data_IF_224802445854
#
_entry.id   IF_224802445854
#
_cell.length_a   1.000
_cell.length_b   1.000
_cell.length_c   1.000
_cell.angle_alpha   90.00
_cell.angle_beta   90.00
_cell.angle_gamma   90.00
#
_symmetry.space_group_name_H-M   'P 1'
#
loop_
_entity.id
_entity.type
_entity.pdbx_description
1 polymer ?
#
# COMPACT_ATOMS: atom_id res chain seq x y z
N UNK A 1 -66.19 -0.70 -20.52
CA UNK A 1 -65.19 0.29 -20.30
C UNK A 1 -63.92 0.16 -21.64
N UNK A 2 -63.95 1.55 -22.65
CA UNK A 2 -62.84 1.23 -23.59
C UNK A 2 -61.39 0.79 -22.92
N UNK A 3 -60.55 0.07 -23.40
CA UNK A 3 -59.40 -0.38 -22.96
C UNK A 3 -58.53 0.36 -24.07
N UNK A 4 -57.78 0.40 -22.69
CA UNK A 4 -56.55 1.60 -23.46
C UNK A 4 -55.43 0.18 -23.49
N UNK A 5 -54.65 0.63 -24.87
CA UNK A 5 -53.26 0.04 -25.27
C UNK A 5 -52.24 0.68 -24.72
N UNK A 6 -51.45 0.10 -23.58
CA UNK A 6 -50.16 0.68 -23.67
C UNK A 6 -49.15 0.59 -24.08
N UNK A 7 -48.59 0.71 -25.52
CA UNK A 7 -47.86 0.23 -26.22
C UNK A 7 -46.45 0.20 -26.08
N UNK A 8 -46.00 0.65 -25.40
CA UNK A 8 -44.43 0.68 -24.64
C UNK A 8 -44.64 1.22 -23.30
N UNK A 9 -43.42 0.45 -22.10
CA UNK A 9 -43.03 1.20 -21.24
C UNK A 9 -41.70 1.64 -21.17
N UNK A 10 -41.11 2.17 -21.90
CA UNK A 10 -40.05 2.85 -22.25
C UNK A 10 -39.61 4.20 -21.24
N UNK A 11 -40.36 4.75 -20.83
CA UNK A 11 -40.68 5.78 -19.47
C UNK A 11 -39.70 5.48 -18.39
N UNK A 12 -40.38 4.34 -18.01
CA UNK A 12 -40.24 3.63 -16.57
C UNK A 12 -41.17 4.18 -16.12
N UNK A 13 -40.93 4.37 -14.45
CA UNK A 13 -41.89 5.05 -13.35
C UNK A 13 -41.99 6.16 -13.86
N UNK A 14 -43.13 6.44 -13.75
CA UNK A 14 -43.85 8.22 -13.55
C UNK A 14 -44.05 8.46 -12.29
N UNK A 15 -43.52 9.47 -12.10
CA UNK A 15 -43.52 10.64 -11.19
C UNK A 15 -44.91 10.62 -10.46
N UNK A 16 -45.51 10.34 -9.27
CA UNK A 16 -46.79 10.52 -8.71
C UNK A 16 -47.40 12.07 -9.72
N UNK A 17 -46.79 13.11 -9.60
CA UNK A 17 -46.89 14.12 -10.04
C UNK A 17 -47.44 14.17 -11.41
N UNK A 18 -47.08 13.14 -12.43
CA UNK A 18 -47.75 13.06 -13.31
C UNK A 18 -48.94 12.06 -13.81
N UNK A 19 -48.97 11.41 -12.57
CA UNK A 19 -49.73 10.25 -12.88
C UNK A 19 -51.47 11.04 -13.33
N UNK A 20 -51.68 12.04 -13.26
CA UNK A 20 -52.81 12.77 -13.24
C UNK A 20 -52.81 13.69 -15.14
N UNK A 21 -51.35 13.73 -15.57
CA UNK A 21 -51.53 14.40 -16.66
C UNK A 21 -51.25 13.19 -18.19
N UNK A 22 -52.71 13.14 -18.05
CA UNK A 22 -52.81 12.16 -19.39
C UNK A 22 -52.59 12.48 -21.01
N UNK A 23 -52.59 14.06 -21.23
CA UNK A 23 -52.05 14.67 -22.16
C UNK A 23 -50.82 14.36 -22.38
N UNK A 24 -49.52 13.79 -21.19
CA UNK A 24 -48.07 14.04 -21.60
C UNK A 24 -48.26 12.71 -22.51
N UNK A 25 -46.99 12.46 -23.53
CA UNK A 25 -46.91 11.36 -24.30
C UNK A 25 -45.93 10.22 -23.45
N UNK A 26 -45.39 11.28 -21.98
CA UNK A 26 -44.70 10.12 -21.36
C UNK A 26 -45.89 9.43 -20.34
N UNK A 27 -46.99 9.48 -20.22
CA UNK A 27 -48.23 9.02 -19.44
C UNK A 27 -48.28 7.55 -20.82
N UNK A 28 -48.54 7.77 -21.74
CA UNK A 28 -48.52 6.82 -22.47
C UNK A 28 -48.12 6.01 -22.62
N UNK A 29 -46.41 6.34 -22.12
CA UNK A 29 -45.48 5.01 -22.25
C UNK A 29 -44.71 4.60 -20.84
N UNK A 30 -45.46 4.94 -20.00
CA UNK A 30 -44.68 5.13 -18.77
C UNK A 30 -46.01 4.33 -17.56
N UNK A 31 -45.06 3.56 -16.81
CA UNK A 31 -45.88 2.72 -15.57
C UNK A 31 -46.07 3.62 -14.17
N UNK A 32 -47.48 3.59 -13.54
CA UNK A 32 -47.54 3.86 -12.70
C UNK A 32 -46.46 3.45 -11.53
N UNK A 33 -46.13 2.32 -11.17
CA UNK A 33 -45.47 1.41 -10.63
C UNK A 33 -44.66 0.12 -11.08
N UNK A 34 -43.32 0.53 -11.14
CA UNK A 34 -42.16 -0.36 -11.94
C UNK A 34 -41.26 -1.24 -10.84
N UNK A 35 -41.35 -2.17 -10.31
CA UNK A 35 -40.32 -2.69 -9.00
C UNK A 35 -39.74 -4.19 -9.33
N UNK A 36 -38.81 -4.30 -9.11
CA UNK A 36 -38.18 -5.56 -9.73
C UNK A 36 -38.61 -5.58 -11.11
N UNK A 37 -38.79 -4.81 -11.97
CA UNK A 37 -38.22 -5.21 -12.86
C UNK A 37 -37.61 -4.35 -13.84
N UNK A 38 -36.78 -4.50 -14.98
CA UNK A 38 -35.59 -4.29 -16.00
C UNK A 38 -36.72 -3.28 -16.86
N UNK A 39 -36.39 -2.12 -17.16
CA UNK A 39 -37.25 -1.77 -18.52
C UNK A 39 -36.11 -1.67 -19.80
N UNK A 40 -36.72 -2.42 -20.64
CA UNK A 40 -35.95 -1.57 -21.73
C UNK A 40 -36.37 -0.69 -23.05
N UNK A 41 -35.12 -0.18 -23.29
CA UNK A 41 -35.68 0.89 -24.45
C UNK A 41 -35.90 0.84 -25.15
N UNK A 42 -36.15 -0.32 -25.55
CA UNK A 42 -37.61 -0.80 -26.77
C UNK A 42 -38.97 -0.44 -26.57
N UNK A 43 -39.13 -0.20 -25.10
CA UNK A 43 -40.50 -0.41 -24.16
C UNK A 43 -40.76 -1.77 -24.13
N UNK A 44 -39.85 -2.82 -23.90
CA UNK A 44 -40.38 -4.25 -23.19
C UNK A 44 -39.98 -4.23 -21.59
N UNK A 45 -40.74 -5.22 -20.80
CA UNK A 45 -40.68 -4.96 -19.59
C UNK A 45 -39.75 -7.05 -19.44
N UNK A 46 -38.74 -6.67 -18.77
CA UNK A 46 -38.66 -8.21 -18.27
C UNK A 46 -38.41 -7.81 -16.57
N UNK A 47 -38.86 -9.16 -16.15
CA UNK A 47 -38.54 -9.56 -14.32
C UNK A 47 -36.72 -9.64 -14.11
N UNK A 48 -36.44 -8.37 -13.05
CA UNK A 48 -35.48 -9.06 -12.61
C UNK A 48 -34.71 -10.09 -12.13
N UNK A 49 -34.16 -10.92 -12.38
CA UNK A 49 -33.23 -12.11 -11.89
C UNK A 49 -33.56 -12.35 -10.83
N UNK A 50 -33.89 -13.55 -10.11
CA UNK A 50 -33.49 -13.98 -8.46
C UNK A 50 -32.62 -13.25 -8.13
N UNK A 51 -32.42 -13.28 -6.38
CA UNK A 51 -31.18 -13.48 -6.26
C UNK A 51 -30.56 -14.56 -5.35
N UNK A 52 -29.12 -14.83 -5.90
CA UNK A 52 -28.47 -16.08 -5.10
C UNK A 52 -27.90 -16.07 -3.92
N UNK A 53 -28.17 -16.61 -2.60
CA UNK A 53 -27.32 -16.74 -1.72
C UNK A 53 -25.86 -16.80 -1.61
N UNK A 54 -24.88 -16.84 -1.58
CA UNK A 54 -23.26 -17.15 -1.53
C UNK A 54 -23.33 -17.75 0.12
N UNK A 55 -23.30 -16.84 0.70
CA UNK A 55 -23.01 -17.50 2.23
C UNK A 55 -23.49 -16.10 3.44
N UNK A 56 -23.01 -16.66 4.84
CA UNK A 56 -23.05 -15.83 5.22
C UNK A 56 -22.15 -14.65 5.52
N UNK A 57 -22.02 -13.36 6.00
CA UNK A 57 -20.84 -12.90 6.32
C UNK A 57 -20.18 -13.30 7.17
N UNK A 58 -18.67 -12.66 7.17
CA UNK A 58 -17.53 -13.94 8.39
C UNK A 58 -17.99 -13.26 9.69
N UNK A 59 -18.88 -11.92 10.44
CA UNK A 59 -19.06 -11.59 11.43
C UNK A 59 -20.49 -10.82 11.13
N UNK A 60 -21.44 -11.76 11.44
CA UNK A 60 -22.91 -10.99 11.18
C UNK A 60 -23.08 -10.35 12.13
N UNK A 61 -22.95 -10.01 13.27
CA UNK A 61 -22.72 -8.74 14.43
C UNK A 61 -22.83 -7.71 14.03
N UNK A 62 -21.52 -7.28 12.67
CA UNK A 62 -21.25 -6.39 12.11
C UNK A 62 -21.89 -6.05 10.53
N UNK A 63 -21.92 -4.81 10.24
CA UNK A 63 -22.16 -4.34 9.10
C UNK A 63 -20.60 -4.61 8.21
N UNK A 64 -20.64 -5.51 6.56
CA UNK A 64 -19.97 -5.38 6.04
C UNK A 64 -19.79 -4.29 4.51
N UNK A 65 -18.38 -4.07 4.39
CA UNK A 65 -18.79 -3.62 2.81
C UNK A 65 -17.90 -3.91 1.80
N UNK A 66 -18.95 -4.11 0.49
CA UNK A 66 -18.05 -4.68 -0.92
C UNK A 66 -17.85 -3.90 -1.93
N UNK A 67 -16.80 -4.23 -1.69
CA UNK A 67 -15.65 -3.81 -2.51
C UNK A 67 -15.31 -4.62 -4.28
N UNK A 68 -16.03 -3.98 -5.32
CA UNK A 68 -15.66 -4.79 -6.55
C UNK A 68 -14.17 -4.75 -6.99
N UNK A 69 -13.58 -6.04 -7.40
CA UNK A 69 -12.45 -6.09 -7.81
C UNK A 69 -12.34 -6.73 -8.95
N UNK A 70 -11.28 -6.40 -10.21
CA UNK A 70 -11.32 -7.13 -11.55
C UNK A 70 -10.29 -7.01 -12.35
N UNK A 71 -9.76 -8.45 -12.18
CA UNK A 71 -7.92 -8.12 -12.68
C UNK A 71 -8.57 -8.30 -13.93
N UNK A 72 -9.59 -9.21 -14.67
CA UNK A 72 -9.66 -9.40 -16.11
C UNK A 72 -10.76 -9.92 -15.98
N UNK A 73 -11.71 -9.80 -17.35
CA UNK A 73 -13.03 -9.25 -18.08
C UNK A 73 -13.96 -10.81 -17.57
N UNK A 74 -13.24 -11.91 -17.49
CA UNK A 74 -13.79 -13.34 -16.73
C UNK A 74 -13.00 -14.09 -15.34
N UNK A 75 -12.57 -12.81 -14.62
CA UNK A 75 -11.70 -12.60 -13.09
C UNK A 75 -12.04 -11.40 -12.39
N UNK A 76 -13.38 -11.18 -11.83
CA UNK A 76 -14.16 -10.65 -11.42
C UNK A 76 -14.50 -11.11 -10.31
N UNK A 77 -14.01 -10.17 -8.79
CA UNK A 77 -14.31 -10.34 -7.27
C UNK A 77 -14.94 -9.55 -6.77
N UNK A 78 -15.57 -10.17 -5.79
CA UNK A 78 -16.20 -8.94 -4.64
C UNK A 78 -15.60 -9.54 -3.18
N UNK A 79 -14.99 -7.92 -3.03
CA UNK A 79 -13.84 -8.40 -1.49
C UNK A 79 -15.12 -7.89 -0.59
N UNK A 80 -15.26 -8.28 0.37
CA UNK A 80 -16.21 -8.86 1.61
C UNK A 80 -15.28 -8.02 2.51
N UNK A 81 -15.13 -6.91 3.18
CA UNK A 81 -14.65 -5.98 3.97
C UNK A 81 -15.53 -6.62 5.35
N UNK A 82 -14.64 -6.78 6.37
CA UNK A 82 -15.58 -6.73 7.52
C UNK A 82 -14.74 -6.47 8.83
N UNK A 83 -15.37 -6.67 10.03
CA UNK A 83 -14.17 -6.35 11.02
C UNK A 83 -13.27 -6.73 11.30
N UNK A 84 -11.96 -6.07 10.86
CA UNK A 84 -10.89 -6.37 10.83
C UNK A 84 -10.49 -7.64 10.15
N UNK A 85 -11.36 -8.03 9.03
CA UNK A 85 -11.09 -8.59 7.66
C UNK A 85 -11.57 -8.57 6.73
N UNK A 86 -10.78 -9.19 5.45
CA UNK A 86 -11.41 -9.46 4.11
C UNK A 86 -11.80 -10.54 3.54
N UNK A 87 -12.72 -11.28 3.22
CA UNK A 87 -13.15 -12.17 2.48
C UNK A 87 -13.31 -11.81 0.94
N UNK A 88 -12.75 -12.79 0.49
CA UNK A 88 -13.00 -12.77 -1.46
C UNK A 88 -14.36 -13.64 -1.93
N UNK A 89 -15.06 -13.03 -2.54
CA UNK A 89 -16.40 -13.93 -3.33
C UNK A 89 -15.93 -14.02 -4.99
N UNK A 90 -15.65 -15.40 -5.71
CA UNK A 90 -15.72 -15.45 -7.06
C UNK A 90 -16.87 -16.40 -7.73
N UNK A 91 -17.20 -16.14 -8.57
CA UNK A 91 -18.00 -17.32 -9.44
C UNK A 91 -19.31 -17.89 -8.55
N UNK A 92 -19.76 -16.54 -8.37
CA UNK A 92 -20.79 -17.55 -7.01
C UNK A 92 -20.87 -18.03 -5.55
N UNK A 93 -19.55 -17.55 -4.95
CA UNK A 93 -18.61 -18.82 -4.28
C UNK A 93 -18.23 -18.06 -3.50
N UNK A 94 -17.67 -18.16 -1.72
CA UNK A 94 -16.69 -17.51 -1.25
C UNK A 94 -15.26 -18.15 -1.88
N UNK A 95 -13.97 -17.70 -1.93
CA UNK A 95 -12.96 -18.78 -2.30
C UNK A 95 -12.41 -19.34 -0.94
N UNK A 96 -12.12 -20.37 -1.56
CA UNK A 96 -11.65 -21.79 -0.43
C UNK A 96 -9.89 -21.31 -0.23
N UNK A 97 -9.62 -22.27 0.67
CA UNK A 97 -7.97 -22.50 0.62
C UNK A 97 -7.44 -23.86 -0.10
N UNK A 98 -6.64 -24.10 0.26
CA UNK A 98 -6.29 -25.38 -0.33
C UNK A 98 -7.06 -26.61 0.73
N UNK A 99 -7.16 -27.35 -0.60
CA UNK A 99 -7.72 -28.64 0.82
C UNK A 99 -7.16 -29.53 1.50
N UNK A 100 -7.72 -29.90 2.83
CA UNK A 100 -6.97 -30.69 3.65
C UNK A 100 -8.06 -31.56 3.51
N UNK A 101 -6.70 -33.13 3.59
CA UNK A 101 -7.90 -34.44 3.61
C UNK A 101 -8.17 -34.99 4.92
N UNK A 102 -9.54 -35.26 5.24
CA UNK A 102 -9.99 -35.87 5.71
C UNK A 102 -9.65 -37.40 5.88
N UNK A 103 -9.34 -38.20 7.24
CA UNK A 103 -9.00 -39.16 7.56
C UNK A 103 -9.85 -40.14 8.55
N UNK A 104 -10.92 -39.23 9.78
CA UNK A 104 -11.33 -39.24 10.54
C UNK A 104 -12.60 -38.22 10.95
N UNK A 105 -13.79 -39.18 11.30
CA UNK A 105 -14.87 -38.27 11.67
C UNK A 105 -15.37 -39.10 12.86
N UNK A 106 -16.26 -38.08 13.77
CA UNK A 106 -16.21 -39.15 14.89
C UNK A 106 -18.70 -39.08 14.76
N UNK A 107 -19.18 -40.04 15.10
CA UNK A 107 -20.37 -40.06 15.35
C UNK A 107 -20.52 -39.47 16.64
N UNK A 108 -20.12 -38.80 17.37
CA UNK A 108 -20.64 -37.90 18.38
C UNK A 108 -20.99 -36.75 18.84
N UNK A 109 -21.35 -35.94 19.62
CA UNK A 109 -21.23 -34.74 20.56
C UNK A 109 -20.40 -33.86 21.06
N UNK A 110 -19.85 -32.69 20.20
CA UNK A 110 -19.37 -32.85 18.91
C UNK A 110 -19.20 -33.65 18.14
N UNK A 111 -19.36 -33.72 16.67
CA UNK A 111 -18.88 -34.11 15.75
C UNK A 111 -16.96 -33.63 15.79
N UNK A 112 -16.06 -34.47 15.45
CA UNK A 112 -14.42 -34.43 15.43
C UNK A 112 -13.94 -34.89 14.51
N UNK A 113 -13.58 -33.98 14.03
CA UNK A 113 -12.69 -34.33 12.29
C UNK A 113 -11.09 -34.68 12.74
N UNK A 114 -10.68 -35.10 11.84
CA UNK A 114 -9.37 -35.46 12.11
C UNK A 114 -8.68 -35.29 10.46
N UNK A 115 -7.83 -34.46 10.46
CA UNK A 115 -7.26 -34.18 9.44
C UNK A 115 -5.79 -33.43 9.42
N UNK A 116 -4.89 -34.33 9.66
CA UNK A 116 -3.56 -34.30 10.32
C UNK A 116 -2.69 -32.82 9.03
N UNK A 117 -2.43 -31.96 10.41
CA UNK A 117 -1.39 -30.62 10.23
C UNK A 117 -2.59 -30.02 9.17
N UNK A 118 -3.89 -29.92 9.79
CA UNK A 118 -4.85 -29.06 8.89
C UNK A 118 -4.42 -27.50 8.82
N UNK A 119 -4.14 -26.89 9.85
CA UNK A 119 -3.50 -25.53 10.03
C UNK A 119 -4.80 -24.41 10.16
N UNK A 120 -5.71 -24.86 10.96
CA UNK A 120 -6.72 -23.97 11.05
C UNK A 120 -6.71 -23.40 12.68
N UNK A 121 -7.80 -22.40 13.04
CA UNK A 121 -7.95 -21.86 13.90
C UNK A 121 -9.20 -21.60 14.39
N UNK A 122 -9.41 -21.67 15.96
CA UNK A 122 -10.44 -21.73 16.49
C UNK A 122 -11.89 -20.31 15.51
N UNK A 123 -12.90 -20.52 14.96
CA UNK A 123 -13.26 -19.43 14.51
C UNK A 123 -13.25 -19.72 12.91
N UNK A 124 -12.45 -20.27 12.41
CA UNK A 124 -12.37 -20.47 11.27
C UNK A 124 -13.27 -21.29 10.51
N UNK A 125 -13.76 -20.77 9.30
CA UNK A 125 -15.28 -21.36 8.77
C UNK A 125 -14.68 -22.00 7.87
N UNK A 126 -15.11 -23.66 8.09
CA UNK A 126 -14.28 -24.71 6.61
C UNK A 126 -15.44 -25.63 5.99
N UNK A 127 -15.72 -25.88 4.65
CA UNK A 127 -16.16 -26.45 3.71
C UNK A 127 -16.27 -27.69 3.94
N UNK A 128 -17.06 -28.82 4.49
CA UNK A 128 -16.74 -30.10 4.47
C UNK A 128 -17.59 -30.81 3.11
N UNK A 129 -16.48 -31.95 2.25
CA UNK A 129 -16.85 -32.79 0.65
C UNK A 129 -16.78 -33.62 0.79
N UNK A 130 -17.27 -34.68 0.55
CA UNK A 130 -16.72 -36.21 -0.16
C UNK A 130 -16.22 -36.88 0.94
N UNK A 131 -16.89 -36.69 1.90
CA UNK A 131 -17.05 -37.55 2.97
C UNK A 131 -17.83 -38.87 2.35
N UNK A 132 -16.92 -40.12 2.34
CA UNK A 132 -18.07 -41.29 2.42
C UNK A 132 -18.58 -41.71 4.13
N UNK A 133 -19.54 -42.63 4.32
CA UNK A 133 -19.92 -42.87 5.54
C UNK A 133 -21.18 -41.60 5.86
N UNK A 134 -20.69 -40.55 6.65
CA UNK A 134 -21.07 -39.69 7.14
C UNK A 134 -21.42 -38.37 6.41
N UNK A 135 -22.24 -38.76 5.52
CA UNK A 135 -23.00 -37.59 4.25
C UNK A 135 -23.16 -36.84 4.85
N UNK A 136 -23.70 -36.47 5.92
CA UNK A 136 -24.48 -35.58 6.81
C UNK A 136 -23.79 -34.27 6.66
N UNK A 137 -22.78 -34.47 7.25
CA UNK A 137 -21.82 -33.23 6.68
C UNK A 137 -21.01 -32.51 5.50
N UNK A 138 -21.16 -33.13 4.42
CA UNK A 138 -21.26 -32.80 3.02
C UNK A 138 -21.77 -31.92 2.66
N UNK A 139 -21.14 -30.96 1.90
CA UNK A 139 -21.54 -29.63 1.11
C UNK A 139 -22.16 -28.73 2.51
N UNK A 140 -21.61 -28.76 3.39
CA UNK A 140 -22.22 -28.12 4.48
C UNK A 140 -20.77 -26.99 5.34
N UNK A 141 -21.43 -25.55 5.42
CA UNK A 141 -20.17 -24.67 6.42
C UNK A 141 -20.14 -25.43 8.18
N UNK A 142 -19.08 -25.14 8.65
CA UNK A 142 -19.06 -24.90 9.71
C UNK A 142 -17.80 -24.31 9.97
N UNK A 143 -17.78 -23.65 11.36
CA UNK A 143 -16.66 -23.30 12.13
C UNK A 143 -15.97 -24.07 12.80
N UNK A 144 -15.54 -23.98 13.26
CA UNK A 144 -13.67 -24.90 13.74
C UNK A 144 -13.60 -24.69 15.24
N UNK A 145 -14.07 -25.34 15.49
CA UNK A 145 -13.37 -25.26 17.44
C UNK A 145 -12.73 -26.51 17.71
N UNK A 146 -12.64 -26.08 18.93
CA UNK A 146 -11.74 -26.91 19.93
C UNK A 146 -10.30 -27.81 19.19
N UNK A 147 -9.98 -27.39 18.42
CA UNK A 147 -8.57 -27.21 17.05
C UNK A 147 -7.38 -28.00 18.21
N UNK A 148 -6.96 -29.27 17.38
CA UNK A 148 -5.03 -29.31 17.61
C UNK A 148 -4.80 -29.13 16.47
N UNK A 149 -3.33 -30.07 16.47
CA UNK A 149 -2.65 -30.21 15.16
C UNK A 149 -3.48 -30.68 14.29
N UNK A 150 -4.01 -31.78 14.59
CA UNK A 150 -4.60 -32.98 13.79
C UNK A 150 -6.42 -33.00 13.98
N UNK A 151 -6.93 -32.35 14.78
CA UNK A 151 -7.97 -32.46 14.49
C UNK A 151 -8.85 -31.07 15.34
N UNK A 152 -10.28 -31.21 14.96
CA UNK A 152 -10.92 -30.16 15.38
C UNK A 152 -12.67 -30.47 15.06
N UNK A 153 -13.05 -29.55 16.22
CA UNK A 153 -14.42 -30.12 16.34
C UNK A 153 -15.36 -29.47 15.28
N UNK A 154 -16.93 -29.68 15.08
CA UNK A 154 -17.83 -28.53 14.13
C UNK A 154 -18.58 -27.55 15.24
N UNK A 155 -18.83 -27.13 14.97
CA UNK A 155 -19.76 -26.06 15.34
C UNK A 155 -20.40 -25.64 14.30
N UNK A 156 -22.15 -25.12 14.76
CA UNK A 156 -23.30 -24.44 13.70
C UNK A 156 -22.66 -22.82 13.40
N UNK A 157 -22.75 -22.43 12.45
CA UNK A 157 -21.96 -20.59 11.39
C UNK A 157 -23.37 -19.95 12.70
N UNK A 158 -24.37 -19.90 13.21
CA UNK A 158 -25.76 -19.00 13.35
C UNK A 158 -25.03 -19.06 15.30
N UNK A 159 -24.83 -20.10 15.91
CA UNK A 159 -24.92 -20.01 17.04
C UNK A 159 -24.19 -20.53 18.39
N UNK A 160 -22.65 -20.98 17.22
CA UNK A 160 -21.50 -21.32 17.67
C UNK A 160 -22.04 -22.93 18.84
N UNK A 161 -23.07 -23.60 18.49
CA UNK A 161 -23.52 -24.68 18.95
C UNK A 161 -22.84 -25.89 18.56
N UNK A 162 -22.41 -26.77 18.93
CA UNK A 162 -21.72 -27.97 18.48
C UNK A 162 -22.82 -28.65 17.46
N UNK A 163 -21.93 -29.35 16.68
CA UNK A 163 -23.22 -30.43 15.88
C UNK A 163 -22.85 -31.63 16.62
N UNK A 164 -24.23 -31.94 16.78
CA UNK A 164 -24.72 -33.49 17.19
C UNK A 164 -24.78 -34.49 16.10
N UNK A 165 -23.31 -35.32 16.08
CA UNK A 165 -23.24 -36.36 14.92
C UNK A 165 -23.73 -37.62 15.72
N UNK A 166 -24.51 -37.83 16.72
CA UNK A 166 -24.57 -38.55 17.40
C UNK A 166 -25.79 -39.96 16.49
N UNK A 167 -26.61 -39.31 16.01
CA UNK A 167 -27.54 -39.82 14.65
C UNK A 167 -26.63 -40.33 13.34
N UNK A 168 -25.86 -39.47 12.85
CA UNK A 168 -25.34 -39.88 11.92
C UNK A 168 -24.50 -41.17 11.35
N UNK A 169 -24.89 -41.25 10.52
CA UNK A 169 -23.96 -42.79 9.63
C UNK A 169 -22.42 -42.70 9.95
N UNK A 170 -21.97 -43.59 10.00
CA UNK A 170 -20.18 -43.82 11.14
C UNK A 170 -19.73 -43.49 9.63
N UNK A 171 -18.75 -42.50 9.86
CA UNK A 171 -17.09 -42.14 8.89
C UNK A 171 -17.13 -43.19 7.97
N UNK A 172 -17.33 -43.57 7.11
CA UNK A 172 -16.04 -45.06 6.28
C UNK A 172 -14.58 -44.51 5.44
N UNK A 173 -14.70 -43.43 4.74
CA UNK A 173 -13.91 -43.14 4.08
C UNK A 173 -13.57 -41.84 3.34
N UNK A 174 -12.68 -41.23 2.99
CA UNK A 174 -12.24 -39.90 2.27
C UNK A 174 -12.95 -38.51 2.76
N UNK A 175 -12.94 -37.81 2.19
CA UNK A 175 -13.65 -35.85 2.65
C UNK A 175 -12.08 -35.35 2.30
N UNK A 176 -12.83 -34.03 1.98
CA UNK A 176 -11.76 -32.73 2.56
C UNK A 176 -12.50 -31.77 3.17
N UNK A 177 -11.74 -31.46 3.61
CA UNK A 177 -12.29 -29.76 4.11
C UNK A 177 -11.09 -28.40 3.69
N UNK A 178 -12.12 -27.44 3.65
CA UNK A 178 -11.61 -26.22 2.93
C UNK A 178 -11.93 -25.13 3.87
N UNK A 179 -11.33 -24.47 4.36
CA UNK A 179 -11.42 -22.73 4.88
C UNK A 179 -11.23 -22.11 4.30
N UNK A 180 -12.66 -21.39 4.61
CA UNK A 180 -12.71 -20.07 3.61
C UNK A 180 -11.30 -18.72 3.36
N UNK A 181 -11.49 -18.56 2.23
CA UNK A 181 -10.07 -17.55 2.39
C UNK A 181 -10.29 -16.13 3.16
N UNK A 182 -9.72 -15.70 4.20
CA UNK A 182 -9.65 -14.68 4.94
C UNK A 182 -8.53 -13.81 4.90
N UNK A 183 -8.36 -12.59 4.53
CA UNK A 183 -7.03 -11.99 5.08
C UNK A 183 -7.12 -10.74 6.45
N UNK A 184 -6.40 -10.96 7.40
CA UNK A 184 -6.57 -10.12 8.60
C UNK A 184 -5.96 -8.50 7.78
N UNK A 185 -7.42 -7.68 8.25
CA UNK A 185 -7.06 -6.35 7.88
C UNK A 185 -6.95 -5.50 8.81
N UNK A 186 -6.25 -4.20 8.96
CA UNK A 186 -6.73 -2.96 9.92
C UNK A 186 -7.84 -2.15 10.10
N UNK A 187 -9.12 -2.19 9.43
CA UNK A 187 -9.85 -1.70 9.42
C UNK A 187 -11.39 -2.56 10.26
N UNK A 188 -11.59 -1.58 11.39
CA UNK A 188 -12.90 -1.70 11.88
C UNK A 188 -14.23 -1.78 10.99
N UNK A 189 -15.44 -1.94 11.54
CA UNK A 189 -16.62 -1.56 11.11
C UNK A 189 -17.07 -0.20 10.99
N UNK A 190 -16.51 0.65 11.95
CA UNK A 190 -16.55 2.29 11.72
C UNK A 190 -16.16 2.61 10.76
N UNK A 191 -14.86 1.86 10.37
CA UNK A 191 -14.06 2.77 8.87
C UNK A 191 -14.15 2.78 7.67
N UNK A 192 -15.36 0.85 7.40
CA UNK A 192 -15.33 0.49 6.25
C UNK A 192 -15.81 1.50 5.61
N UNK A 193 -17.06 2.37 5.67
CA UNK A 193 -17.58 3.12 4.79
C UNK A 193 -16.63 4.29 4.18
N UNK A 194 -15.45 4.97 4.69
CA UNK A 194 -14.54 5.76 4.48
C UNK A 194 -13.09 5.37 3.83
N UNK A 195 -13.12 3.81 3.86
CA UNK A 195 -12.35 3.22 2.54
C UNK A 195 -12.69 3.68 1.41
N UNK A 196 -11.36 4.46 0.60
CA UNK A 196 -11.60 5.30 -1.04
C UNK A 196 -10.16 4.03 -1.19
N UNK A 197 -10.56 4.16 -2.74
CA UNK A 197 -9.80 3.10 -3.75
C UNK A 197 -10.04 3.18 -4.91
N UNK A 198 -8.70 3.23 -5.55
CA UNK A 198 -8.29 2.81 -7.04
C UNK A 198 -7.66 1.98 -7.23
N UNK A 199 -8.10 0.93 -8.76
CA UNK A 199 -7.63 -0.10 -8.90
C UNK A 199 -6.60 -0.33 -10.30
N UNK A 200 -5.39 -0.73 -10.66
CA UNK A 200 -4.45 -0.96 -11.61
C UNK A 200 -4.43 -2.98 -11.59
N UNK A 201 -4.59 -3.48 -12.66
CA UNK A 201 -4.12 -4.86 -12.56
C UNK A 201 -4.86 -5.44 -11.37
N UNK A 202 -3.64 -6.03 -10.42
CA UNK A 202 -3.81 -6.79 -9.66
C UNK A 202 -3.57 -6.07 -7.81
N UNK A 203 -3.53 -4.70 -8.37
CA UNK A 203 -3.46 -4.25 -7.03
C UNK A 203 -4.55 -3.26 -6.93
N UNK A 204 -4.64 -2.93 -5.77
CA UNK A 204 -5.64 -2.04 -5.37
C UNK A 204 -5.23 -0.94 -4.33
N UNK A 205 -5.20 0.17 -4.49
CA UNK A 205 -4.68 1.19 -3.47
C UNK A 205 -5.85 1.33 -2.81
N UNK A 206 -5.59 1.41 -1.58
CA UNK A 206 -6.50 1.72 -0.13
C UNK A 206 -6.08 2.70 0.38
N UNK A 207 -6.94 4.29 0.59
CA UNK A 207 -6.72 5.05 1.53
C UNK A 207 -7.83 5.53 2.54
N UNK A 208 -7.22 5.72 3.39
CA UNK A 208 -8.26 6.28 4.79
C UNK A 208 -7.77 7.17 5.41
N UNK A 209 -8.49 8.52 6.12
CA UNK A 209 -8.05 9.36 6.44
C UNK A 209 -7.43 9.05 8.25
N UNK A 210 -7.28 7.96 8.57
CA UNK A 210 -7.18 7.30 9.86
C UNK A 210 -5.60 6.56 10.10
N UNK A 211 -5.64 5.78 8.52
CA UNK A 211 -4.72 4.41 8.43
C UNK A 211 -3.91 5.29 7.41
N UNK A 212 -2.52 4.54 7.29
CA UNK A 212 -1.79 4.29 6.26
C UNK A 212 -2.01 4.19 4.95
N UNK A 213 -1.77 4.70 4.04
CA UNK A 213 -2.49 4.00 2.49
C UNK A 213 -1.26 2.73 2.68
N UNK A 214 -2.38 2.05 1.67
CA UNK A 214 -2.19 0.52 1.45
C UNK A 214 -2.34 -0.07 -0.07
N UNK A 215 -1.26 -0.92 -0.15
CA UNK A 215 -1.90 -1.73 -1.10
C UNK A 215 -2.62 -3.16 -0.82
N UNK A 216 -3.48 -4.09 -1.88
CA UNK A 216 -4.08 -4.79 -1.65
C UNK A 216 -3.49 -5.79 -2.81
N UNK A 217 -2.72 -6.45 -3.15
CA UNK A 217 -1.83 -6.78 -3.75
C UNK A 217 -2.68 -8.58 -4.36
N UNK A 218 -3.26 -8.99 -5.52
CA UNK A 218 -3.47 -10.25 -5.70
C UNK A 218 -2.62 -11.25 -6.25
N UNK A 219 -2.40 -12.25 -6.12
CA UNK A 219 -1.32 -13.47 -6.94
C UNK A 219 -1.88 -14.35 -7.12
N UNK A 220 -3.11 -14.30 -6.78
CA UNK A 220 -4.23 -15.94 -6.66
C UNK A 220 -5.54 -15.69 -6.62
N UNK A 221 -6.18 -16.62 -6.49
CA UNK A 221 -8.01 -16.22 -6.43
C UNK A 221 -7.71 -16.39 -4.64
N UNK A 222 -7.12 -17.57 -3.30
CA UNK A 222 -6.82 -17.41 -2.38
C UNK A 222 -5.58 -17.03 -1.49
N UNK A 223 -4.66 -16.24 -2.54
CA UNK A 223 -3.59 -15.09 -2.35
C UNK A 223 -3.20 -13.95 -2.47
N UNK A 224 -3.43 -13.54 -1.80
CA UNK A 224 -3.51 -11.49 -1.39
C UNK A 224 -2.75 -11.09 -0.23
N UNK A 225 -2.37 -10.01 -0.47
CA UNK A 225 -1.32 -9.47 0.42
C UNK A 225 -2.07 -7.70 0.95
N UNK A 226 -2.28 -7.34 2.20
CA UNK A 226 -2.06 -6.10 2.49
C UNK A 226 -1.07 -5.36 3.09
N UNK A 227 -0.53 -4.33 2.28
CA UNK A 227 1.15 -3.67 2.71
C UNK A 227 0.50 -2.46 3.10
N UNK A 228 0.91 -1.97 4.00
CA UNK A 228 1.24 -0.09 3.69
C UNK A 228 2.57 0.27 2.50
N UNK A 229 1.90 1.25 1.91
CA UNK A 229 3.41 1.93 0.87
C UNK A 229 4.11 2.69 1.91
N UNK A 230 5.67 2.45 1.58
CA UNK A 230 6.24 3.56 1.75
C UNK A 230 6.80 4.74 0.72
N UNK A 231 6.55 5.93 0.67
CA UNK A 231 6.53 6.60 -0.42
C UNK A 231 8.36 6.85 -0.11
N UNK A 232 8.62 6.38 -1.33
CA UNK A 232 10.07 6.32 -2.06
C UNK A 232 10.21 6.13 -3.21
N UNK A 233 11.07 6.39 -3.49
CA UNK A 233 11.52 6.19 -5.34
C UNK A 233 11.76 4.72 -5.14
N UNK A 234 10.99 3.53 -6.47
CA UNK A 234 11.63 2.47 -6.26
C UNK A 234 13.21 2.33 -7.02
N UNK A 235 13.81 3.17 -7.54
CA UNK A 235 15.03 3.01 -7.83
C UNK A 235 16.15 3.13 -6.49
N UNK A 236 16.79 2.56 -6.63
CA UNK A 236 17.84 2.63 -5.83
C UNK A 236 19.31 2.59 -6.02
N UNK A 237 19.55 4.06 -4.51
CA UNK A 237 20.50 4.82 -4.79
C UNK A 237 21.96 3.95 -5.00
N UNK A 238 22.94 4.61 -5.36
CA UNK A 238 24.28 4.28 -5.66
C UNK A 238 24.66 4.09 -4.46
N UNK A 239 25.87 3.25 -4.40
CA UNK A 239 26.15 3.05 -2.84
C UNK A 239 27.90 3.05 -3.17
N UNK A 240 28.94 3.12 -1.99
CA UNK A 240 30.01 3.13 -1.85
C UNK A 240 30.84 4.08 -2.94
N UNK A 241 29.89 5.35 -2.99
CA UNK A 241 30.38 6.52 -3.41
C UNK A 241 32.03 7.25 -2.86
N UNK A 242 32.81 7.63 -3.98
CA UNK A 242 33.82 7.78 -3.80
C UNK A 242 34.45 9.07 -4.60
N UNK A 243 35.00 10.01 -3.70
CA UNK A 243 35.70 11.37 -4.69
C UNK A 243 36.77 11.91 -4.25
N UNK A 244 37.78 11.91 -5.11
CA UNK A 244 39.38 12.50 -4.54
C UNK A 244 39.53 13.21 -5.65
N UNK A 245 40.43 14.41 -5.23
CA UNK A 245 41.31 15.14 -6.04
C UNK A 245 42.24 14.36 -6.69
N UNK A 246 42.74 14.57 -7.75
CA UNK A 246 43.50 14.22 -8.90
C UNK A 246 44.21 15.53 -9.28
N UNK A 247 45.96 15.44 -9.69
CA UNK A 247 46.61 16.50 -9.55
C UNK A 247 46.81 17.24 -8.34
N UNK A 248 46.79 18.47 -8.55
CA UNK A 248 47.69 19.37 -7.80
C UNK A 248 46.26 19.70 -6.37
N UNK A 249 46.77 19.29 -5.23
CA UNK A 249 45.71 19.63 -4.03
C UNK A 249 45.78 21.55 -3.86
N UNK A 250 44.59 21.59 -3.21
CA UNK A 250 44.19 22.82 -2.98
C UNK A 250 43.99 22.77 -1.09
N UNK A 251 42.76 23.61 -1.14
CA UNK A 251 42.18 23.93 0.20
C UNK A 251 40.84 23.90 -0.04
N UNK A 252 40.13 24.00 -1.08
CA UNK A 252 39.03 24.49 -1.53
C UNK A 252 38.40 22.91 -1.43
N UNK A 253 36.89 23.18 -0.71
CA UNK A 253 35.93 22.10 -0.50
C UNK A 253 34.90 21.57 -1.40
N UNK A 254 34.70 20.95 -1.71
CA UNK A 254 33.89 20.28 -2.84
C UNK A 254 32.80 19.29 -2.55
N UNK A 255 31.55 19.34 -2.70
CA UNK A 255 30.68 18.17 -2.07
C UNK A 255 29.51 17.63 -2.99
N UNK A 256 29.27 16.63 -3.18
CA UNK A 256 29.15 15.50 -4.39
C UNK A 256 27.73 15.17 -4.25
N UNK A 257 26.85 14.49 -4.85
CA UNK A 257 25.59 13.88 -4.72
C UNK A 257 25.69 13.14 -5.91
N UNK A 258 25.31 11.79 -5.94
CA UNK A 258 25.17 10.97 -6.74
C UNK A 258 23.90 10.39 -7.00
N UNK A 259 23.04 10.52 -8.28
CA UNK A 259 21.62 9.40 -7.96
C UNK A 259 21.92 8.74 -9.21
N UNK A 260 21.25 7.89 -9.33
CA UNK A 260 20.69 6.89 -9.95
C UNK A 260 19.43 6.39 -11.15
N UNK A 261 19.33 6.76 -12.20
CA UNK A 261 18.39 6.60 -13.27
C UNK A 261 18.16 5.54 -13.66
N UNK A 262 16.41 4.94 -13.63
CA UNK A 262 15.86 3.39 -14.06
C UNK A 262 15.93 3.32 -15.66
N UNK A 263 16.14 2.56 -16.02
CA UNK A 263 16.62 2.22 -17.30
C UNK A 263 15.18 2.09 -18.11
N UNK A 264 13.67 1.47 -17.57
CA UNK A 264 12.70 1.09 -17.57
C UNK A 264 11.69 2.33 -18.02
N UNK A 265 11.57 3.46 -16.72
CA UNK A 265 10.55 4.22 -16.17
C UNK A 265 11.61 5.53 -16.49
N UNK A 266 12.51 5.19 -16.70
CA UNK A 266 13.21 7.28 -15.90
C UNK A 266 13.59 7.29 -14.62
N UNK A 267 12.94 6.43 -13.77
CA UNK A 267 12.51 7.38 -12.18
C UNK A 267 14.00 7.03 -11.63
N UNK A 268 14.45 8.66 -11.45
CA UNK A 268 15.29 8.62 -10.26
C UNK A 268 15.60 8.71 -8.83
N UNK A 269 16.42 8.13 -8.43
CA UNK A 269 16.89 7.52 -7.03
C UNK A 269 17.04 8.99 -5.90
N UNK A 270 17.24 8.07 -5.08
CA UNK A 270 17.82 9.36 -4.01
C UNK A 270 19.16 9.67 -4.06
N UNK A 271 19.85 10.68 -3.27
CA UNK A 271 21.08 10.37 -3.41
C UNK A 271 21.72 9.73 -3.16
N UNK A 272 23.14 8.62 -3.53
CA UNK A 272 23.48 8.00 -2.54
C UNK A 272 24.33 8.23 -0.98
N UNK A 273 23.92 7.46 0.00
CA UNK A 273 25.03 7.58 1.52
C UNK A 273 26.42 7.38 1.35
N UNK A 274 26.64 8.21 1.97
CA UNK A 274 27.96 8.51 2.41
C UNK A 274 28.28 7.15 3.61
N UNK A 275 29.40 6.26 3.27
CA UNK A 275 29.81 5.27 4.11
C UNK A 275 30.19 5.56 5.33
N UNK A 276 30.87 7.02 5.48
CA UNK A 276 31.04 7.17 7.09
C UNK A 276 29.75 7.15 8.20
N UNK A 277 29.22 6.62 8.60
CA UNK A 277 28.09 6.31 9.52
C UNK A 277 28.76 6.95 10.80
N UNK A 278 27.40 8.33 11.18
CA UNK A 278 27.51 8.37 12.58
C UNK A 278 27.23 7.64 13.48
N UNK A 279 27.65 7.12 14.48
CA UNK A 279 26.97 6.25 15.85
C UNK A 279 26.22 7.13 16.36
N UNK A 280 24.63 6.94 16.66
CA UNK A 280 23.88 7.69 17.11
C UNK A 280 23.65 7.11 18.91
N UNK A 281 23.68 8.05 19.97
CA UNK A 281 23.56 7.26 21.31
C UNK A 281 22.94 8.22 22.37
N UNK A 282 21.81 8.72 21.49
CA UNK A 282 20.64 9.49 21.96
C UNK A 282 20.21 10.14 20.96
N UNK A 283 18.37 9.97 21.53
CA UNK A 283 17.49 10.83 20.38
C UNK A 283 16.20 11.24 21.28
N UNK A 284 15.91 13.04 21.40
CA UNK A 284 15.28 13.01 22.14
C UNK A 284 13.69 13.25 21.91
N UNK A 285 13.00 12.58 22.42
CA UNK A 285 11.07 12.54 22.08
C UNK A 285 10.43 14.10 21.82
N UNK A 286 11.07 15.05 21.55
CA UNK A 286 10.89 16.45 21.95
C UNK A 286 10.49 17.48 20.37
N UNK A 287 10.27 18.51 20.08
CA UNK A 287 10.24 18.77 18.85
C UNK A 287 10.89 20.36 19.15
N UNK A 288 12.03 20.57 18.51
CA UNK A 288 12.46 19.56 17.31
C UNK A 288 12.98 18.31 18.33
N UNK A 289 13.65 17.18 17.43
CA UNK A 289 14.23 16.27 17.85
C UNK A 289 15.48 16.66 17.87
N UNK A 290 16.44 16.26 18.93
CA UNK A 290 17.68 16.27 18.97
C UNK A 290 18.16 14.95 18.85
N UNK A 291 19.64 14.52 18.08
CA UNK A 291 20.36 13.25 17.90
C UNK A 291 21.54 14.28 18.86
N UNK A 292 21.52 12.67 19.73
CA UNK A 292 23.48 12.52 20.28
C UNK A 292 24.27 12.02 19.50
N UNK A 293 25.66 12.49 19.19
CA UNK A 293 26.44 11.49 18.31
C UNK A 293 27.48 12.04 18.19
N UNK A 294 28.71 11.65 18.92
CA UNK A 294 29.86 12.03 19.27
C UNK A 294 30.72 12.31 18.13
N UNK A 295 31.55 13.50 18.40
CA UNK A 295 32.07 14.32 17.18
C UNK A 295 31.67 13.71 15.71
N UNK A 296 30.22 13.93 15.42
CA UNK A 296 29.47 14.01 14.13
C UNK A 296 30.10 14.57 12.60
N UNK A 297 30.66 16.03 13.30
CA UNK A 297 31.11 16.75 12.13
C UNK A 297 29.98 16.85 10.93
N UNK A 298 28.99 17.12 11.44
CA UNK A 298 27.93 17.28 10.45
C UNK A 298 27.98 19.45 10.48
N UNK A 299 27.48 20.11 9.53
CA UNK A 299 27.47 21.01 9.11
C UNK A 299 25.76 21.52 8.90
N UNK A 300 25.24 23.13 9.79
CA UNK A 300 23.39 22.93 9.31
C UNK A 300 23.59 23.05 7.91
N UNK A 301 22.49 22.54 7.48
CA UNK A 301 21.90 22.26 6.27
C UNK A 301 22.14 21.25 5.70
N UNK A 302 23.67 20.72 6.11
CA UNK A 302 23.79 19.05 6.02
C UNK A 302 22.44 17.84 5.88
N UNK A 303 21.97 17.41 4.74
CA UNK A 303 20.97 16.71 5.07
C UNK A 303 21.52 14.95 5.35
N UNK A 304 21.27 14.28 6.26
CA UNK A 304 21.62 12.89 7.18
C UNK A 304 20.33 12.09 6.52
N UNK A 305 20.82 10.77 6.74
CA UNK A 305 19.82 9.70 6.66
C UNK A 305 19.99 9.05 7.92
N UNK A 306 18.80 8.73 8.85
CA UNK A 306 18.52 8.09 10.19
C UNK A 306 18.34 6.62 10.16
N UNK A 307 19.00 5.75 10.43
CA UNK A 307 19.24 4.49 10.23
C UNK A 307 18.88 3.49 11.56
N UNK A 308 18.46 2.47 12.16
CA UNK A 308 18.55 1.65 12.84
C UNK A 308 18.21 1.97 14.30
N UNK A 309 17.41 3.02 14.43
CA UNK A 309 17.60 3.36 16.02
C UNK A 309 16.51 1.97 16.52
N UNK A 310 16.49 1.63 17.92
CA UNK A 310 15.85 1.43 18.61
C UNK A 310 14.80 1.77 19.38
N UNK A 311 13.43 2.23 19.72
CA UNK A 311 12.57 2.71 20.05
C UNK A 311 12.12 3.57 19.19
N UNK A 312 12.81 4.86 19.33
CA UNK A 312 12.16 6.07 18.09
C UNK A 312 12.32 5.41 16.57
N UNK A 313 11.70 4.39 16.32
CA UNK A 313 11.65 4.02 15.04
C UNK A 313 11.17 4.98 13.77
N UNK A 314 10.12 5.78 14.36
CA UNK A 314 9.18 7.19 13.69
C UNK A 314 10.18 7.55 12.82
N UNK A 315 11.44 8.08 13.08
CA UNK A 315 13.05 8.64 12.24
C UNK A 315 13.92 7.25 11.31
N UNK A 316 13.58 6.43 11.37
CA UNK A 316 14.20 4.99 10.66
C UNK A 316 14.11 5.80 9.41
N UNK A 317 15.08 4.92 8.48
CA UNK A 317 15.11 5.33 6.80
C UNK A 317 14.56 6.89 6.40
N UNK A 318 14.50 8.05 7.23
CA UNK A 318 14.39 8.94 6.70
C UNK A 318 14.98 9.79 6.46
N UNK A 319 15.28 10.81 6.03
CA UNK A 319 16.53 12.07 5.59
C UNK A 319 15.81 13.15 5.97
N UNK A 320 16.24 14.10 7.10
CA UNK A 320 16.67 15.23 7.77
C UNK A 320 17.35 15.99 7.25
N UNK A 321 17.34 17.58 7.50
CA UNK A 321 18.34 18.72 7.40
C UNK A 321 18.64 18.44 8.52
N UNK A 322 20.27 18.99 9.16
CA UNK A 322 20.91 19.18 10.06
C UNK A 322 20.77 20.91 10.41
N UNK A 323 20.12 20.88 11.98
CA UNK A 323 20.19 22.62 12.27
C UNK A 323 20.72 22.51 13.82
N UNK A 324 20.93 23.55 14.33
CA UNK A 324 21.35 23.92 15.24
C UNK A 324 22.73 23.03 16.25
N UNK A 325 23.42 22.42 15.14
CA UNK A 325 24.52 21.40 15.19
C UNK A 325 25.71 22.38 16.14
N UNK A 326 25.88 21.53 17.14
CA UNK A 326 27.09 21.16 18.30
C UNK A 326 28.30 20.19 18.12
N UNK A 327 29.25 20.16 18.84
CA UNK A 327 30.76 19.08 18.61
C UNK A 327 29.14 17.64 18.47
N UNK A 328 28.43 17.41 19.17
CA UNK A 328 28.39 15.92 19.96
C UNK A 328 26.64 16.16 19.62
N UNK A 329 25.80 16.83 19.24
CA UNK A 329 24.35 16.64 18.73
C UNK A 329 24.23 17.82 17.78
N UNK A 330 22.97 17.74 17.08
CA UNK A 330 21.95 18.55 16.22
C UNK A 330 20.70 18.09 15.97
N UNK A 331 20.04 19.06 15.52
CA UNK A 331 18.39 18.57 15.94
C UNK A 331 17.91 18.27 14.14
N UNK A 332 17.09 17.36 14.18
CA UNK A 332 16.62 16.95 13.12
C UNK A 332 15.51 18.19 12.27
N UNK A 333 15.88 19.13 12.01
CA UNK A 333 14.97 20.37 11.45
C UNK A 333 13.36 20.08 10.78
N UNK A 334 12.53 20.82 11.59
CA UNK A 334 11.13 20.58 11.54
C UNK A 334 10.77 19.12 11.63
N UNK A 335 11.27 18.48 12.18
CA UNK A 335 10.56 17.45 13.19
C UNK A 335 10.39 17.25 14.56
N UNK A 336 8.69 17.03 14.80
CA UNK A 336 8.43 16.84 16.21
C UNK A 336 8.21 15.65 17.09
N UNK A 337 8.82 15.27 17.19
CA UNK A 337 9.33 13.64 17.76
C UNK A 337 8.32 13.72 19.14
N UNK A 338 7.94 14.50 19.55
CA UNK A 338 6.89 14.92 20.94
C UNK A 338 5.64 13.74 20.94
N UNK A 339 5.44 13.10 20.04
CA UNK A 339 4.65 11.72 20.15
C UNK A 339 5.65 10.53 19.93
N UNK A 340 6.96 10.97 19.55
CA UNK A 340 7.56 9.52 19.20
C UNK A 340 7.59 8.74 20.29
N UNK A 341 8.35 7.52 19.79
CA UNK A 341 8.64 6.49 21.18
C UNK A 341 9.98 6.44 21.35
N UNK A 342 9.65 6.92 22.85
CA UNK A 342 11.33 6.70 22.84
C UNK A 342 12.64 6.01 22.64
N UNK A 343 13.29 7.07 22.17
CA UNK A 343 14.88 6.49 22.30
C UNK A 343 15.16 5.16 23.35
N UNK A 344 15.94 3.85 22.58
CA UNK A 344 16.33 2.67 23.58
C UNK A 344 17.95 3.27 23.19
N UNK A 345 18.33 2.35 22.02
CA UNK A 345 19.63 3.00 21.58
C UNK A 345 19.43 2.15 20.24
N UNK A 346 20.71 2.59 19.90
CA UNK A 346 21.34 2.25 18.57
C UNK A 346 21.32 3.30 17.21
N UNK A 347 21.40 3.01 15.91
CA UNK A 347 20.99 4.03 15.52
C UNK A 347 22.74 4.63 14.67
N UNK A 348 22.48 4.74 13.49
CA UNK A 348 23.53 5.55 12.82
C UNK A 348 22.80 6.74 12.13
N UNK A 349 23.63 8.06 11.84
CA UNK A 349 23.46 8.54 10.53
C UNK A 349 24.29 9.13 9.23
N UNK A 350 23.86 9.03 8.53
CA UNK A 350 24.88 9.12 7.18
C UNK A 350 24.42 10.00 6.66
N UNK A 351 25.94 11.29 6.19
CA UNK A 351 25.25 12.01 5.13
C UNK A 351 24.89 11.94 3.70
N UNK A 352 24.11 12.50 2.83
CA UNK A 352 23.64 12.33 1.24
C UNK A 352 24.64 12.96 0.76
N UNK A 353 25.95 13.22 0.77
CA UNK A 353 26.53 14.07 0.41
C UNK A 353 28.23 13.37 0.78
N UNK A 354 28.89 13.33 -0.88
CA UNK A 354 30.42 13.13 -0.31
C UNK A 354 30.89 14.67 -0.53
N UNK A 355 32.01 14.74 -0.04
CA UNK A 355 32.46 15.57 0.31
C UNK A 355 34.71 15.41 0.18
N UNK A 356 35.10 16.33 -0.58
CA UNK A 356 36.67 16.49 -0.78
C UNK A 356 37.14 18.13 -0.48
N UNK A 357 37.86 17.89 0.53
CA UNK A 357 38.47 19.44 1.42
C UNK A 357 39.71 19.62 0.81
N UNK A 358 40.39 18.94 0.05
CA UNK A 358 41.55 19.12 0.03
C UNK A 358 41.71 19.43 -1.91
N UNK A 359 40.37 19.58 -2.44
CA UNK A 359 40.50 20.07 -3.81
C UNK A 359 41.20 21.56 -4.33
N UNK A 360 41.86 21.49 -5.36
CA UNK A 360 42.30 23.04 -6.32
C UNK A 360 41.62 23.75 -6.33
N UNK A 361 41.91 25.05 -5.89
CA UNK A 361 40.74 26.32 -5.98
C UNK A 361 40.45 26.82 -7.65
N UNK A 362 40.50 25.85 -8.48
CA UNK A 362 40.40 26.06 -9.86
C UNK A 362 40.75 24.44 -10.75
N UNK A 363 39.56 23.99 -10.72
CA UNK A 363 39.36 22.50 -10.90
C UNK A 363 39.70 22.67 -12.91
N UNK A 364 40.60 21.70 -13.70
CA UNK A 364 40.79 21.87 -15.10
C UNK A 364 40.87 20.45 -15.22
N UNK A 365 41.34 20.07 -16.41
CA UNK A 365 41.71 18.33 -16.91
C UNK A 365 42.72 18.02 -16.36
N UNK A 366 43.77 18.82 -15.51
CA UNK A 366 44.86 17.88 -14.86
C UNK A 366 44.56 18.34 -13.32
N UNK A 367 43.73 19.09 -12.82
CA UNK A 367 43.74 18.80 -11.55
C UNK A 367 42.13 18.88 -11.36
N UNK A 368 41.49 17.79 -11.12
CA UNK A 368 40.16 17.11 -10.99
C UNK A 368 39.60 16.84 -9.90
N UNK A 369 38.21 16.56 -9.77
CA UNK A 369 37.87 15.45 -9.21
C UNK A 369 37.35 14.23 -9.84
N UNK A 370 37.82 13.11 -9.51
CA UNK A 370 37.48 11.54 -9.90
C UNK A 370 36.54 11.39 -8.50
N UNK A 371 34.98 10.96 -9.37
CA UNK A 371 33.79 10.39 -8.73
C UNK A 371 33.71 9.18 -8.97
N UNK A 372 33.63 8.57 -8.31
CA UNK A 372 33.13 6.94 -8.30
C UNK A 372 32.26 6.20 -7.86
N UNK A 373 31.61 5.29 -8.29
CA UNK A 373 30.39 4.38 -7.00
C UNK A 373 30.18 2.85 -7.41
N UNK A 374 29.74 2.08 -6.71
CA UNK A 374 29.14 1.19 -6.96
C UNK A 374 27.69 0.88 -8.36
N UNK A 375 27.25 0.23 -9.24
CA UNK A 375 26.66 0.31 -9.96
C UNK A 375 24.75 -0.03 -8.96
N UNK A 376 24.08 0.83 -9.23
CA UNK A 376 22.60 0.24 -8.46
C UNK A 376 22.06 -0.41 -9.29
N UNK A 377 21.38 -1.42 -9.27
CA UNK A 377 20.64 -2.23 -9.47
C UNK A 377 19.20 -1.75 -10.60
N UNK A 378 19.97 -2.24 -11.47
CA UNK A 378 18.26 -1.59 -12.84
C UNK A 378 18.51 -0.03 -13.29
N UNK A 379 19.76 0.14 -12.82
CA UNK A 379 19.81 1.88 -13.13
C UNK A 379 20.66 1.79 -14.80
N UNK A 380 20.47 2.59 -15.33
CA UNK A 380 21.20 2.60 -16.95
C UNK A 380 22.07 3.96 -17.29
N UNK A 381 21.42 4.88 -16.24
CA UNK A 381 22.71 6.29 -15.79
C UNK A 381 22.31 6.58 -14.67
N UNK A 382 23.24 7.81 -14.10
CA UNK A 382 23.98 8.28 -13.56
C UNK A 382 23.96 9.42 -13.36
N UNK A 383 23.04 10.24 -12.37
CA UNK A 383 23.31 11.88 -12.41
C UNK A 383 24.26 12.33 -11.19
N UNK A 384 25.53 13.32 -11.77
CA UNK A 384 26.15 14.13 -10.61
C UNK A 384 26.25 15.23 -10.26
N UNK A 385 25.88 15.70 -8.90
CA UNK A 385 25.91 17.20 -8.79
C UNK A 385 26.20 17.58 -7.61
N UNK A 386 27.04 18.74 -7.96
CA UNK A 386 27.91 19.67 -7.16
C UNK A 386 27.03 20.85 -6.62
N UNK A 387 27.69 20.71 -5.18
CA UNK A 387 26.76 22.11 -4.32
C UNK A 387 28.14 23.49 -4.98
N UNK A 388 27.38 24.23 -5.08
CA UNK A 388 27.86 25.34 -5.01
C UNK A 388 26.65 26.81 -4.62
N UNK A 389 27.07 27.56 -4.60
CA UNK A 389 25.63 28.83 -4.12
C UNK A 389 24.96 28.94 -3.56
N UNK A 390 25.25 27.48 -2.74
CA UNK A 390 23.71 27.06 -1.37
C UNK A 390 22.80 26.19 -2.12
N UNK A 391 23.23 25.15 -3.17
CA UNK A 391 22.64 24.97 -4.09
C UNK A 391 23.27 23.96 -4.85
N UNK A 392 22.73 22.21 -4.60
CA UNK A 392 22.76 21.62 -6.04
C UNK A 392 22.27 21.12 -7.01
N UNK A 393 23.50 21.74 -8.46
CA UNK A 393 23.10 22.01 -9.45
C UNK A 393 23.91 20.44 -10.08
N UNK A 394 22.99 20.27 -11.23
CA UNK A 394 23.66 19.13 -12.21
C UNK A 394 24.56 19.49 -13.04
N UNK A 395 25.92 18.32 -13.28
CA UNK A 395 27.39 18.26 -14.22
C UNK A 395 27.15 17.70 -14.98
N UNK A 396 26.18 16.59 -14.72
CA UNK A 396 26.22 16.00 -15.84
C UNK A 396 25.70 14.53 -15.64
N UNK A 397 25.20 13.91 -16.72
CA UNK A 397 24.92 12.57 -16.54
C UNK A 397 25.83 11.42 -17.26
N UNK A 398 26.19 10.53 -16.88
CA UNK A 398 27.14 9.25 -17.25
C UNK A 398 26.44 7.54 -17.42
N UNK A 399 26.12 6.55 -18.02
CA UNK A 399 25.96 5.22 -17.94
C UNK A 399 27.36 4.75 -17.21
N UNK A 400 28.14 5.09 -17.32
CA UNK A 400 29.36 4.15 -16.41
C UNK A 400 29.46 4.65 -14.81
N UNK A 401 29.89 3.86 -14.28
CA UNK A 401 30.16 4.22 -12.21
C UNK A 401 30.89 4.95 -12.09
N UNK A 402 31.49 5.99 -13.10
CA UNK A 402 32.97 7.47 -12.83
C UNK A 402 31.91 7.83 -13.27
N UNK A 403 32.70 9.42 -12.59
CA UNK A 403 32.56 10.71 -12.95
C UNK A 403 33.54 11.68 -13.02
N UNK A 404 34.55 12.29 -14.19
CA UNK A 404 35.26 13.72 -13.79
C UNK A 404 34.61 14.91 -13.76
N UNK A 405 35.16 15.68 -12.71
CA UNK A 405 34.35 17.21 -12.71
C UNK A 405 35.84 18.02 -12.97
N UNK A 406 36.09 18.44 -13.97
CA UNK A 406 37.56 19.30 -14.33
C UNK A 406 36.72 20.96 -14.84
N UNK A 407 35.69 21.12 -13.48
CA UNK A 407 35.77 22.26 -13.81
C UNK A 407 34.16 23.20 -14.22
N UNK A 408 33.45 21.98 -14.61
CA UNK A 408 31.66 21.78 -15.17
C UNK A 408 31.11 22.53 -14.37
N UNK A 409 30.68 23.73 -14.91
CA UNK A 409 29.73 24.87 -14.52
C UNK A 409 28.38 24.04 -14.04
N UNK A 410 27.87 23.93 -12.62
CA UNK A 410 26.56 23.35 -12.07
C UNK A 410 25.43 24.09 -13.25
N UNK A 411 24.78 23.00 -13.44
CA UNK A 411 23.18 23.64 -14.19
C UNK A 411 22.37 23.73 -12.55
N UNK A 412 21.87 24.43 -12.23
CA UNK A 412 21.18 25.20 -11.49
C UNK A 412 19.41 24.42 -11.33
N UNK A 413 18.85 24.42 -12.80
CA UNK A 413 17.74 24.13 -13.52
C UNK A 413 17.39 22.44 -12.91
N UNK A 414 18.70 22.33 -12.77
CA UNK A 414 18.89 20.39 -12.59
C UNK A 414 19.10 20.58 -11.29
N UNK A 415 17.97 19.53 -9.96
CA UNK A 415 18.76 19.38 -8.22
C UNK A 415 18.42 17.66 -8.32
N UNK A 416 19.24 17.18 -7.32
CA UNK A 416 18.85 16.00 -7.01
C UNK A 416 17.58 15.70 -6.51
N UNK A 417 16.60 14.56 -6.41
CA UNK A 417 15.23 14.35 -6.00
C UNK A 417 15.68 14.59 -4.67
N UNK A 418 14.61 14.60 -3.60
CA UNK A 418 14.50 15.05 -1.97
C UNK A 418 13.24 14.22 -1.59
N UNK A 419 13.44 13.29 -0.61
CA UNK A 419 12.16 12.26 -0.27
C UNK A 419 10.80 13.68 0.29
N UNK A 420 9.84 12.88 0.03
CA UNK A 420 8.60 13.72 0.31
C UNK A 420 7.69 12.80 1.32
N UNK A 421 7.18 13.00 2.25
CA UNK A 421 6.53 11.81 3.38
C UNK A 421 5.32 12.49 3.68
N UNK A 422 4.68 12.93 2.70
CA UNK A 422 3.44 13.78 3.65
C UNK A 422 2.48 13.16 4.60
N UNK A 423 1.90 12.17 4.48
CA UNK A 423 0.74 11.06 5.00
C UNK A 423 1.75 10.36 6.49
N UNK A 424 2.83 11.16 6.90
CA UNK A 424 3.74 9.73 8.46
C UNK A 424 2.54 10.27 9.56
N UNK A 425 1.91 11.46 9.60
CA UNK A 425 1.14 11.47 11.38
C UNK A 425 0.00 11.58 11.04
N UNK A 426 -0.27 11.10 12.21
CA UNK A 426 -2.10 10.54 11.91
C UNK A 426 -3.29 11.34 11.27
N UNK A 427 -3.09 12.63 11.18
CA UNK A 427 -4.31 13.84 10.48
C UNK A 427 -3.88 14.22 9.34
N UNK A 428 -2.71 13.21 9.23
CA UNK A 428 -2.01 13.79 7.66
C UNK A 428 -2.43 12.32 6.41
N UNK A 429 -3.17 11.56 7.37
CA UNK A 429 -3.39 10.66 6.23
C UNK A 429 -4.49 10.89 4.75
N UNK A 430 -4.19 9.99 3.64
CA UNK A 430 -5.30 10.82 2.31
C UNK A 430 -6.35 10.05 2.83
N UNK A 431 -8.06 11.03 2.29
CA UNK A 431 -8.97 10.40 2.35
C UNK A 431 -9.38 10.06 1.04
N UNK A 432 -8.78 10.22 0.53
CA UNK A 432 -9.07 10.07 -1.50
C UNK A 432 -7.74 9.38 -1.90
N UNK A 433 -8.03 8.67 -3.15
CA UNK A 433 -6.78 7.96 -4.31
C UNK A 433 -7.74 7.79 -5.44
N UNK A 434 -6.96 8.57 -6.25
CA UNK A 434 -7.44 8.39 -8.02
C UNK A 434 -5.68 8.21 -8.85
N UNK A 435 -6.48 7.82 -10.08
CA UNK A 435 -4.90 8.02 -11.29
C UNK A 435 -5.40 8.89 -11.66
N UNK A 436 -4.82 9.69 -12.08
CA UNK A 436 -4.69 10.59 -13.37
C UNK A 436 -3.10 10.72 -13.84
N UNK A 437 -3.28 11.21 -15.48
CA UNK A 437 -2.03 11.28 -16.14
C UNK A 437 -1.24 10.39 -15.70
N UNK A 438 -1.04 8.66 -15.83
CA UNK A 438 -0.16 8.20 -15.23
C UNK A 438 0.69 8.26 -14.13
N UNK A 439 -0.06 9.02 -12.83
CA UNK A 439 0.29 9.11 -11.30
C UNK A 439 -0.43 8.95 -10.40
N UNK A 440 -0.11 8.45 -9.32
CA UNK A 440 -1.34 8.27 -8.02
C UNK A 440 -1.31 9.85 -7.62
N UNK A 441 -2.93 10.18 -6.98
CA UNK A 441 -3.03 11.41 -6.69
C UNK A 441 -3.72 11.05 -5.36
N UNK A 442 -3.50 11.77 -4.29
CA UNK A 442 -4.13 11.58 -2.75
C UNK A 442 -4.62 13.10 -3.04
N UNK A 443 -5.32 13.47 -1.69
CA UNK A 443 -5.75 13.99 -1.14
C UNK A 443 -6.57 13.67 0.07
N UNK A 444 -7.23 15.09 0.49
CA UNK A 444 -8.49 15.51 1.57
C UNK A 444 -7.88 14.71 2.85
N UNK A 445 -6.74 15.25 2.98
CA UNK A 445 -6.48 15.21 4.42
C UNK A 445 -6.40 16.01 5.78
N UNK A 446 -7.21 15.75 6.79
CA UNK A 446 -7.50 16.44 8.26
C UNK A 446 -7.09 17.73 8.20
N UNK A 447 -5.40 17.90 8.25
CA UNK A 447 -4.87 18.93 8.27
C UNK A 447 -4.75 20.00 7.14
N UNK A 448 -4.56 19.32 5.70
CA UNK A 448 -4.58 19.80 4.84
C UNK A 448 -5.50 19.44 3.75
N UNK A 449 -7.37 19.66 3.45
CA UNK A 449 -7.66 19.61 3.24
C UNK A 449 -8.23 19.70 1.43
N UNK A 450 -7.74 21.10 1.36
CA UNK A 450 -7.15 21.81 0.20
C UNK A 450 -6.11 21.29 -0.45
N UNK A 451 -4.91 20.17 -0.04
CA UNK A 451 -4.20 19.90 -0.55
C UNK A 451 -4.19 18.38 -1.61
N UNK A 452 -3.49 18.45 -2.69
CA UNK A 452 -3.35 17.34 -3.34
C UNK A 452 -1.80 16.86 -3.89
N UNK A 453 -1.35 15.43 -3.68
CA UNK A 453 -0.53 15.24 -3.69
C UNK A 453 0.12 14.45 -5.26
N UNK A 454 0.35 14.73 -6.08
CA UNK A 454 0.73 13.80 -7.02
C UNK A 454 2.40 12.95 -7.25
N UNK A 455 2.29 11.79 -7.39
CA UNK A 455 3.57 10.81 -7.35
C UNK A 455 4.47 11.50 -8.69
N UNK A 456 4.98 11.08 -8.73
CA UNK A 456 6.25 11.12 -10.13
C UNK A 456 5.38 10.43 -11.45
N UNK A 457 5.75 11.20 -12.52
CA UNK A 457 4.98 10.20 -13.86
C UNK A 457 5.38 8.71 -14.23
N UNK A 458 4.46 7.53 -14.01
CA UNK A 458 5.05 6.22 -13.68
C UNK A 458 5.31 5.31 -12.89
N UNK A 459 5.51 6.51 -11.57
CA UNK A 459 5.88 5.79 -10.13
C UNK A 459 5.30 6.38 -9.31
N UNK A 460 4.39 5.53 -9.09
CA UNK A 460 2.85 5.39 -8.41
C UNK A 460 3.56 5.48 -6.48
N UNK A 461 4.81 5.18 -6.49
CA UNK A 461 4.81 5.68 -5.15
C UNK A 461 5.90 6.59 -4.75
N UNK A 462 6.92 7.34 -5.52
CA UNK A 462 7.61 8.09 -5.73
C UNK A 462 6.11 9.66 -5.54
N UNK A 463 6.86 10.28 -4.37
CA UNK A 463 6.50 11.68 -3.93
C UNK A 463 7.51 12.61 -3.92
N UNK A 464 9.13 12.42 -4.14
CA UNK A 464 9.73 13.14 -3.94
C UNK A 464 9.70 14.61 -5.09
N UNK A 465 10.86 15.64 -4.41
CA UNK A 465 10.42 16.65 -5.01
C UNK A 465 12.01 17.05 -5.25
N UNK A 466 12.02 18.43 -6.19
CA UNK A 466 13.41 18.71 -7.17
C UNK A 466 13.26 20.58 -6.06
N UNK A 467 14.16 21.22 -5.96
CA UNK A 467 14.23 22.55 -5.73
C UNK A 467 15.33 23.12 -6.87
N UNK A 468 15.60 24.00 -7.99
CA UNK A 468 13.58 24.16 -8.35
C UNK A 468 12.93 22.89 -8.25
N UNK A 469 11.43 23.17 -8.25
CA UNK A 469 10.50 22.19 -8.55
C UNK A 469 10.40 21.96 -10.39
N UNK A 470 10.50 20.65 -10.58
CA UNK A 470 10.26 20.17 -11.90
C UNK A 470 9.26 19.70 -12.19
N UNK A 471 8.65 19.77 -13.69
CA UNK A 471 7.28 19.28 -13.83
C UNK A 471 7.03 18.23 -13.27
N UNK A 472 7.73 17.41 -12.89
CA UNK A 472 7.45 15.79 -11.99
C UNK A 472 7.00 15.59 -10.91
N UNK A 473 6.97 17.02 -10.13
CA UNK A 473 7.26 17.21 -8.55
C UNK A 473 5.71 17.33 -8.32
#
# INVERSE_FOLDING_TARGET
>A
MPSTILPSFSRGELSPSLHGRVDTAAYHTGLATARNVFIHAAGGVSNRPGLKFIGPVGDHSNVVRLIPFKFKTTDTYILEFGHLYMRVVREDAHVLEAAKTITGATAANPVVITATSHGYSDGDEVTITSVVGMTEINNRRFIVANKTANTFELTSQAAGANIDGSAFTAYSSGGSSFKVFELTTTYDTADLRNIKFTQSADVMTLAHPDYDVRELTRTGHASWTLTAISFAPGQNDPTAITATQDGATGSTSYKYKVTAINGDDLEESLAGLNTTAKTITGATAANPVVITSASHGFANGDEVEINSIVGMTEINNRRFTVANQATNTFELEGEDGSSHTAYSSAGTANLTHFEVTDGNATLSTTDHIDISWTAATDAQRYAVYRFDNGLYGLLGETETTAFVDDGITPDFDFSPPRPREPFLTTDNKPGAVSYYQQRHVYGGTNNQPDTSWFSQTGSFKNLSVSTPGQADD
#
